data_IF_993646488324
#
_entry.id   IF_993646488324
#
_cell.length_a   1.000
_cell.length_b   1.000
_cell.length_c   1.000
_cell.angle_alpha   90.00
_cell.angle_beta   90.00
_cell.angle_gamma   90.00
#
_symmetry.space_group_name_H-M   'P 1'
#
loop_
_entity.id
_entity.type
_entity.pdbx_description
1 polymer ?
#
# COMPACT_ATOMS: atom_id res chain seq x y z
N UNK A 1 -28.67 -5.25 25.47
CA UNK A 1 -27.30 -5.51 24.48
C UNK A 1 -26.44 -5.00 25.32
N UNK A 2 -24.78 -5.56 25.28
CA UNK A 2 -24.00 -4.93 25.84
C UNK A 2 -23.32 -4.06 25.66
N UNK A 3 -22.87 -3.10 25.63
CA UNK A 3 -22.01 -2.41 25.29
C UNK A 3 -20.65 -2.74 23.97
N UNK A 4 -20.30 -3.89 24.52
CA UNK A 4 -19.24 -4.56 23.86
C UNK A 4 -19.44 -5.15 22.30
N UNK A 5 -20.94 -5.09 22.48
CA UNK A 5 -21.60 -5.98 21.13
C UNK A 5 -22.11 -4.90 20.09
N UNK A 6 -21.57 -3.26 20.49
CA UNK A 6 -21.92 -2.43 19.58
C UNK A 6 -20.63 -1.80 19.15
N UNK A 7 -19.18 -2.17 19.45
CA UNK A 7 -18.02 -1.59 19.37
C UNK A 7 -17.20 -2.72 18.04
N UNK A 8 -17.71 -3.85 17.90
CA UNK A 8 -17.01 -5.07 18.21
C UNK A 8 -16.94 -5.08 16.03
N UNK A 9 -18.15 -4.72 16.01
CA UNK A 9 -18.17 -4.71 14.35
C UNK A 9 -17.51 -3.37 13.26
N UNK A 10 -16.92 -2.67 14.35
CA UNK A 10 -16.05 -1.53 13.71
C UNK A 10 -14.34 -1.29 13.52
N UNK A 11 -14.18 -2.63 14.56
CA UNK A 11 -12.94 -3.26 15.31
C UNK A 11 -12.17 -3.63 13.82
N UNK A 12 -13.20 -4.55 13.18
CA UNK A 12 -12.66 -5.51 11.89
C UNK A 12 -13.16 -4.86 10.56
N UNK A 13 -12.06 -3.74 10.53
CA UNK A 13 -11.70 -3.49 9.17
C UNK A 13 -10.76 -3.55 8.45
N UNK A 14 -10.53 -3.43 6.82
CA UNK A 14 -9.38 -3.27 5.72
C UNK A 14 -8.57 -2.73 6.56
N UNK A 15 -8.62 -1.80 7.48
CA UNK A 15 -7.52 -0.69 7.75
C UNK A 15 -6.46 -1.63 8.38
N UNK A 16 -6.71 -2.58 8.79
CA UNK A 16 -5.94 -3.91 10.37
C UNK A 16 -5.36 -4.72 9.02
N UNK A 17 -5.85 -4.89 7.62
CA UNK A 17 -4.59 -5.47 7.01
C UNK A 17 -3.30 -4.61 6.27
N UNK A 18 -3.80 -2.77 6.36
CA UNK A 18 -2.73 -2.02 6.56
C UNK A 18 -0.93 -2.13 7.56
N UNK A 19 -1.66 -2.29 8.49
CA UNK A 19 -1.38 -2.76 9.82
C UNK A 19 0.28 -3.70 9.46
N UNK A 20 0.25 -4.76 8.81
CA UNK A 20 1.65 -5.42 8.94
C UNK A 20 2.49 -4.23 7.82
N UNK A 21 2.02 -3.38 7.21
CA UNK A 21 3.03 -2.85 6.06
C UNK A 21 2.96 -1.65 6.82
N UNK A 22 1.94 -0.68 7.56
CA UNK A 22 2.70 0.05 8.22
C UNK A 22 4.30 -0.21 9.33
N UNK A 23 3.81 -0.97 10.06
CA UNK A 23 4.90 -1.54 11.13
C UNK A 23 5.99 -1.95 9.90
N UNK A 24 5.74 -2.68 8.91
CA UNK A 24 7.61 -3.27 8.47
C UNK A 24 8.42 -1.88 8.08
N UNK A 25 7.01 -0.75 7.24
CA UNK A 25 7.85 0.43 6.79
C UNK A 25 8.21 1.08 7.70
N UNK A 26 7.70 1.74 9.25
CA UNK A 26 8.35 2.14 10.67
C UNK A 26 9.24 1.32 10.76
N UNK A 27 9.60 0.06 10.82
CA UNK A 27 10.66 -0.40 11.72
C UNK A 27 11.89 -0.04 10.37
N UNK A 28 11.58 -0.35 9.82
CA UNK A 28 12.93 -0.73 8.47
C UNK A 28 13.37 0.32 7.78
N UNK A 29 12.35 1.33 7.48
CA UNK A 29 12.67 2.57 6.40
C UNK A 29 13.79 3.03 6.58
N UNK A 30 14.45 2.88 8.16
CA UNK A 30 15.84 3.48 8.42
C UNK A 30 17.10 2.68 7.73
N UNK A 31 16.44 1.46 7.59
CA UNK A 31 17.64 0.63 6.77
C UNK A 31 17.84 0.55 5.51
N UNK A 32 16.73 1.25 4.56
CA UNK A 32 16.62 1.36 3.19
C UNK A 32 17.94 2.09 2.66
N UNK A 33 18.48 2.44 1.66
CA UNK A 33 19.57 2.94 1.02
C UNK A 33 19.44 4.60 1.00
N UNK A 34 20.11 5.08 1.37
CA UNK A 34 20.49 6.31 1.11
C UNK A 34 19.49 7.45 0.22
N UNK A 35 19.16 6.88 -1.06
CA UNK A 35 18.26 7.53 -1.68
C UNK A 35 17.00 7.32 -1.67
N UNK A 36 16.34 6.18 -0.58
CA UNK A 36 15.01 5.98 0.32
C UNK A 36 14.85 7.06 1.69
N UNK A 37 16.10 7.35 1.51
CA UNK A 37 15.75 8.73 2.67
C UNK A 37 14.87 9.64 2.64
N UNK A 38 14.54 10.50 3.50
CA UNK A 38 13.29 11.84 2.90
C UNK A 38 14.01 12.63 2.36
N UNK A 39 15.44 12.88 3.15
CA UNK A 39 15.90 14.50 2.32
C UNK A 39 16.53 13.97 0.70
N UNK A 40 16.83 12.81 0.28
CA UNK A 40 17.24 12.43 -1.03
C UNK A 40 16.00 12.44 -1.70
N UNK A 41 15.02 11.36 -1.32
CA UNK A 41 13.37 10.69 -1.96
C UNK A 41 12.48 11.76 -2.15
N UNK A 42 12.36 12.60 -1.57
CA UNK A 42 11.46 13.91 -1.46
C UNK A 42 12.40 15.18 -2.11
N UNK A 43 13.50 15.03 -2.41
CA UNK A 43 14.34 16.51 -2.97
C UNK A 43 13.57 16.57 -4.22
N UNK A 44 13.28 17.96 -4.57
CA UNK A 44 13.02 18.12 -5.95
C UNK A 44 11.70 17.74 -6.82
N UNK A 45 10.43 17.17 -5.87
CA UNK A 45 9.66 16.27 -6.32
C UNK A 45 8.86 17.44 -6.54
N UNK A 46 8.15 17.35 -8.23
CA UNK A 46 6.80 18.40 -8.59
C UNK A 46 5.92 18.53 -7.40
N UNK A 47 5.56 19.44 -7.17
CA UNK A 47 4.44 19.83 -6.46
C UNK A 47 2.87 18.90 -6.42
N UNK A 48 2.19 18.58 -7.73
CA UNK A 48 1.22 18.33 -8.09
C UNK A 48 1.67 16.49 -7.96
N UNK A 49 2.88 15.82 -8.31
CA UNK A 49 3.05 14.49 -7.58
C UNK A 49 3.02 14.25 -6.18
N UNK A 50 3.72 15.14 -5.67
CA UNK A 50 3.96 15.15 -3.94
C UNK A 50 2.44 14.60 -3.62
N UNK A 51 1.79 15.75 -3.55
CA UNK A 51 0.41 16.11 -2.95
C UNK A 51 -0.80 15.18 -3.86
N UNK A 52 -0.30 14.76 -4.88
CA UNK A 52 -1.48 13.45 -5.53
C UNK A 52 -1.20 12.47 -4.87
N UNK A 53 0.24 11.97 -4.43
CA UNK A 53 0.51 10.55 -3.79
C UNK A 53 0.02 10.77 -2.41
N UNK A 54 0.36 11.67 -1.99
CA UNK A 54 0.18 11.51 -0.54
C UNK A 54 -1.72 11.63 -0.25
N UNK A 55 -2.04 12.53 -1.10
CA UNK A 55 -3.66 12.73 -1.22
C UNK A 55 -4.55 11.12 -1.23
N UNK A 56 -3.66 10.79 -2.00
CA UNK A 56 -4.48 9.38 -2.78
C UNK A 56 -3.80 8.34 -1.86
N UNK A 57 -2.59 8.32 -0.97
CA UNK A 57 -2.52 7.40 -0.13
C UNK A 57 -3.28 7.45 1.18
N UNK A 58 -3.43 8.54 1.92
CA UNK A 58 -4.44 9.43 2.20
C UNK A 58 -5.82 8.58 2.50
N UNK A 59 -6.08 8.85 1.16
CA UNK A 59 -7.64 8.40 0.45
C UNK A 59 -7.69 6.77 1.02
N UNK A 60 -6.73 6.25 0.40
CA UNK A 60 -6.75 4.53 0.31
C UNK A 60 -6.85 4.47 1.92
N UNK A 61 -6.18 4.78 2.74
CA UNK A 61 -6.26 4.31 4.39
C UNK A 61 -7.67 4.68 4.90
N UNK A 62 -8.53 6.08 4.55
CA UNK A 62 -9.76 6.38 4.84
C UNK A 62 -10.44 5.21 3.97
N UNK A 63 -10.30 4.70 3.14
CA UNK A 63 -11.61 3.91 2.27
C UNK A 63 -11.11 2.73 2.73
N UNK A 64 -10.01 2.36 3.18
CA UNK A 64 -10.02 0.92 4.01
C UNK A 64 -10.22 0.58 5.10
N UNK A 65 -10.26 1.79 6.09
CA UNK A 65 -10.41 2.19 7.04
C UNK A 65 -12.42 1.88 7.52
N UNK A 66 -13.05 2.50 6.00
CA UNK A 66 -14.41 2.53 6.15
C UNK A 66 -14.81 1.12 5.67
N UNK A 67 -14.28 0.00 5.23
CA UNK A 67 -14.30 -0.80 4.99
C UNK A 67 -14.61 -1.92 6.08
N UNK A 68 -15.52 -2.85 6.40
CA UNK A 68 -15.64 -3.96 7.67
C UNK A 68 -15.22 -5.14 6.55
N UNK A 69 -14.59 -5.97 7.53
CA UNK A 69 -14.34 -7.17 6.84
C UNK A 69 -14.89 -8.17 7.08
N UNK A 70 -15.74 -9.31 6.36
CA UNK A 70 -16.84 -10.32 6.79
C UNK A 70 -16.69 -11.16 6.39
N UNK A 71 -16.99 -12.21 7.05
CA UNK A 71 -16.14 -13.70 6.73
C UNK A 71 -17.18 -14.77 5.78
N UNK A 72 -18.13 -13.97 4.22
CA UNK A 72 -19.02 -15.19 3.86
C UNK A 72 -18.76 -14.49 2.85
N UNK A 73 -17.94 -14.26 2.02
CA UNK A 73 -17.98 -13.95 0.50
C UNK A 73 -17.11 -14.58 -0.22
N UNK A 74 -17.67 -14.86 -1.57
CA UNK A 74 -16.91 -15.72 -2.74
C UNK A 74 -15.37 -15.81 -3.36
N UNK A 75 -15.07 -14.16 -3.16
CA UNK A 75 -14.24 -13.48 -3.84
C UNK A 75 -12.77 -13.18 -2.59
N UNK A 76 -13.43 -13.64 -1.45
CA UNK A 76 -12.61 -13.56 -0.03
C UNK A 76 -11.35 -14.51 -0.01
N UNK A 77 -11.21 -15.59 -0.68
CA UNK A 77 -10.03 -16.55 -1.05
C UNK A 77 -9.30 -15.92 -1.80
N UNK A 78 -9.67 -15.59 -2.82
CA UNK A 78 -8.78 -14.87 -4.00
C UNK A 78 -8.34 -13.34 -3.51
N UNK A 79 -8.91 -12.60 -2.61
CA UNK A 79 -8.53 -11.58 -1.82
C UNK A 79 -8.12 -11.65 -0.68
N UNK A 80 -8.03 -12.98 -0.45
CA UNK A 80 -6.46 -12.94 0.96
C UNK A 80 -5.36 -13.21 0.42
N UNK A 81 -5.45 -14.56 -0.83
CA UNK A 81 -4.16 -15.09 -1.55
C UNK A 81 -3.59 -13.93 -2.30
N UNK A 82 -4.25 -12.67 -2.52
CA UNK A 82 -3.68 -11.59 -3.48
C UNK A 82 -3.08 -10.65 -2.68
N UNK A 83 -3.57 -10.49 -1.71
CA UNK A 83 -3.12 -9.53 0.00
C UNK A 83 -2.00 -10.36 0.47
N UNK A 84 -1.37 -11.61 0.77
CA UNK A 84 -0.79 -12.56 0.86
C UNK A 84 0.53 -12.55 0.21
N UNK A 85 0.47 -12.87 -0.82
CA UNK A 85 1.25 -13.00 -2.67
C UNK A 85 1.91 -11.28 -2.03
N UNK A 86 1.22 -10.90 -2.01
CA UNK A 86 1.62 -9.32 -2.15
C UNK A 86 2.83 -8.57 -1.02
N UNK A 87 2.07 -8.86 0.03
CA UNK A 87 2.44 -8.56 1.27
C UNK A 87 4.17 -9.51 1.36
N UNK A 88 3.90 -10.89 1.00
CA UNK A 88 5.74 -11.20 0.70
C UNK A 88 6.54 -10.50 -0.77
N UNK A 89 5.98 -10.28 -1.48
CA UNK A 89 6.31 -9.30 -3.01
C UNK A 89 6.98 -8.25 -2.24
N UNK A 90 6.29 -7.22 -1.74
CA UNK A 90 6.17 -6.49 -1.12
C UNK A 90 7.83 -6.52 -0.28
N UNK A 91 7.67 -7.03 0.46
CA UNK A 91 8.74 -7.52 1.67
C UNK A 91 10.24 -8.21 0.92
N UNK A 92 9.95 -8.81 0.60
CA UNK A 92 11.34 -9.04 -0.05
C UNK A 92 11.88 -8.32 -1.35
N UNK A 93 10.87 -6.95 -1.35
CA UNK A 93 11.25 -5.99 -2.87
C UNK A 93 12.12 -5.40 -1.56
N UNK A 94 11.74 -5.03 -0.58
CA UNK A 94 12.43 -4.35 0.57
C UNK A 94 14.03 -5.26 1.04
N UNK A 95 13.62 -6.24 1.47
CA UNK A 95 14.52 -6.92 1.59
C UNK A 95 16.31 -7.21 0.71
N UNK A 96 15.30 -6.90 -0.68
CA UNK A 96 16.36 -6.79 -1.82
C UNK A 96 17.41 -5.61 -1.52
N UNK A 97 16.60 -4.62 -1.55
CA UNK A 97 17.98 -3.14 -1.36
C UNK A 97 18.42 -2.98 -0.22
N UNK A 98 17.52 -3.75 0.84
CA UNK A 98 18.73 -3.12 2.22
C UNK A 98 19.76 -4.53 2.25
N UNK A 99 19.70 -5.52 1.78
CA UNK A 99 21.05 -6.68 1.81
C UNK A 99 22.00 -6.45 0.98
N UNK A 100 21.18 -5.91 -0.80
CA UNK A 100 21.73 -6.25 -1.43
C UNK A 100 21.62 -5.06 -2.34
N UNK A 101 22.08 -3.95 -1.87
CA UNK A 101 21.68 -2.56 -2.84
C UNK A 101 22.48 -2.27 -3.81
N UNK A 102 24.05 -3.03 -4.25
CA UNK A 102 24.66 -2.76 -5.23
C UNK A 102 24.56 -4.02 -6.44
N UNK A 103 23.56 -4.97 -6.36
CA UNK A 103 23.34 -5.65 -7.15
C UNK A 103 22.52 -5.45 -8.19
N UNK A 104 22.80 -6.43 -9.44
CA UNK A 104 22.22 -5.72 -10.55
C UNK A 104 20.74 -5.82 -10.70
N UNK A 105 19.92 -6.04 -9.39
CA UNK A 105 18.54 -6.36 -9.20
C UNK A 105 18.30 -4.82 -8.69
N UNK A 106 19.05 -4.54 -7.84
CA UNK A 106 18.62 -3.55 -7.19
C UNK A 106 19.02 -2.23 -7.97
N UNK A 107 20.03 -2.47 -8.43
CA UNK A 107 20.59 -1.18 -9.31
C UNK A 107 19.40 -0.51 -10.74
N UNK A 108 18.53 -1.80 -11.07
CA UNK A 108 17.82 -1.67 -12.32
C UNK A 108 16.39 -1.11 -12.30
N UNK A 109 16.13 -0.27 -13.27
CA UNK A 109 14.82 0.30 -12.62
C UNK A 109 13.57 -0.55 -12.07
N UNK A 110 13.43 -1.88 -12.80
CA UNK A 110 12.59 -2.53 -12.13
C UNK A 110 12.65 -2.80 -10.68
N UNK A 111 14.18 -3.53 -10.10
CA UNK A 111 14.66 -3.64 -8.87
C UNK A 111 14.06 -2.61 -7.66
N UNK A 112 14.88 -1.24 -8.48
CA UNK A 112 14.23 0.14 -7.80
C UNK A 112 13.33 0.65 -7.35
N UNK A 113 12.38 0.49 -8.14
CA UNK A 113 11.00 0.06 -8.13
C UNK A 113 10.15 -0.52 -7.73
N UNK A 114 10.01 -1.91 -7.30
CA UNK A 114 9.70 -2.94 -6.81
C UNK A 114 9.01 -2.83 -5.53
N UNK A 115 9.63 -1.68 -4.70
CA UNK A 115 8.31 -1.46 -3.48
C UNK A 115 7.08 -0.47 -3.93
N UNK A 116 7.64 0.32 -4.74
CA UNK A 116 6.74 0.93 -5.29
C UNK A 116 5.38 0.68 -6.22
N UNK A 117 5.60 -0.66 -7.08
CA UNK A 117 4.49 -1.12 -7.73
C UNK A 117 4.01 -2.04 -7.35
N UNK A 118 4.87 -3.15 -6.23
CA UNK A 118 4.01 -4.18 -5.40
C UNK A 118 2.74 -4.02 -4.38
N UNK A 119 2.92 -2.69 -3.89
CA UNK A 119 1.37 -2.28 -3.08
C UNK A 119 0.06 -3.07 -4.02
N UNK A 120 0.12 -3.02 -5.48
CA UNK A 120 -0.57 -3.15 -6.14
C UNK A 120 -1.30 -4.43 -6.02
N UNK A 121 -0.66 -5.41 -5.78
CA UNK A 121 -1.20 -6.95 -5.39
C UNK A 121 -1.90 -6.83 -4.03
N UNK A 122 -1.26 -6.76 -2.89
CA UNK A 122 -1.72 -6.25 -1.55
C UNK A 122 -3.16 -5.31 -1.47
N UNK A 123 -3.06 -4.26 -2.43
CA UNK A 123 -4.26 -3.07 -1.88
C UNK A 123 -5.12 -4.11 -3.03
N UNK A 124 -5.22 -4.75 -3.99
CA UNK A 124 -5.73 -5.51 -4.69
C UNK A 124 -6.70 -6.69 -4.01
N UNK A 125 -6.24 -7.27 -2.83
CA UNK A 125 -6.10 -7.89 -2.16
C UNK A 125 -7.29 -7.24 -1.12
N UNK A 126 -6.72 -6.29 -0.90
CA UNK A 126 -8.29 -5.47 0.36
C UNK A 126 -9.09 -5.04 -0.19
N UNK A 127 -9.49 -4.95 -1.35
CA UNK A 127 -10.27 -4.45 -2.76
C UNK A 127 -11.57 -5.53 -2.54
N UNK A 128 -10.57 -6.82 -2.59
CA UNK A 128 -11.23 -8.06 -2.88
C UNK A 128 -12.27 -8.26 -1.59
N UNK A 129 -11.04 -8.24 -0.63
CA UNK A 129 -12.02 -8.88 0.46
C UNK A 129 -12.91 -8.04 0.68
N UNK A 130 -12.89 -6.55 1.13
CA UNK A 130 -14.09 -5.31 1.08
C UNK A 130 -15.58 -5.57 -0.14
N UNK A 131 -16.72 -5.20 1.26
CA UNK A 131 -17.78 -5.81 0.07
C UNK A 131 -19.09 -4.73 0.71
N UNK A 132 -18.88 -3.66 1.68
CA UNK A 132 -19.60 -2.79 2.09
C UNK A 132 -18.47 -1.65 2.78
N UNK A 133 -18.99 -0.48 2.65
CA UNK A 133 -18.74 0.64 4.30
C UNK A 133 -19.27 0.36 5.01
N UNK A 134 -19.13 0.79 6.38
CA UNK A 134 -19.52 1.33 7.87
C UNK A 134 -21.31 1.42 7.80
N UNK A 135 -21.00 3.02 7.22
CA UNK A 135 -21.77 4.04 6.65
C UNK A 135 -22.78 3.56 5.67
N UNK A 136 -23.78 3.65 5.90
CA UNK A 136 -25.08 3.47 4.71
C UNK A 136 -24.67 4.35 3.21
N UNK A 137 -23.35 4.61 3.45
CA UNK A 137 -22.55 5.07 1.55
C UNK A 137 -22.72 3.62 0.57
N UNK A 138 -23.38 4.39 -0.46
CA UNK A 138 -23.12 3.61 -1.70
C UNK A 138 -21.67 2.48 -2.04
N UNK A 139 -21.30 1.22 -1.69
CA UNK A 139 -20.00 0.85 -1.76
C UNK A 139 -20.18 0.18 -3.08
N UNK A 140 -18.96 0.33 -3.61
CA UNK A 140 -18.60 -0.16 -5.30
C UNK A 140 -17.15 -0.06 -4.87
N UNK A 141 -16.63 -1.34 -5.12
CA UNK A 141 -15.68 -1.87 -4.98
C UNK A 141 -14.43 -1.10 -5.94
N UNK A 142 -14.82 -0.85 -7.11
CA UNK A 142 -14.35 -0.09 -8.10
C UNK A 142 -13.19 1.30 -7.28
N UNK A 143 -14.18 1.69 -6.44
CA UNK A 143 -13.94 3.52 -6.14
C UNK A 143 -12.48 3.47 -5.10
N UNK A 144 -12.23 2.00 -4.35
CA UNK A 144 -11.57 1.69 -3.63
C UNK A 144 -10.49 1.46 -4.57
N UNK A 145 -10.34 0.48 -5.92
CA UNK A 145 -9.64 -0.05 -6.65
C UNK A 145 -9.13 1.17 -7.27
N UNK A 146 -9.93 1.88 -8.10
CA UNK A 146 -9.37 3.27 -9.10
C UNK A 146 -8.51 4.08 -7.79
N UNK A 147 -9.23 4.20 -6.58
CA UNK A 147 -7.62 4.74 -5.73
C UNK A 147 -7.09 4.52 -5.29
N UNK A 148 -6.56 3.24 -4.80
CA UNK A 148 -5.35 2.19 -5.17
C UNK A 148 -4.96 2.30 -6.20
N UNK A 149 -5.14 2.09 -7.33
CA UNK A 149 -4.70 1.80 -8.67
C UNK A 149 -3.66 3.18 -8.89
N UNK A 150 -4.85 4.55 -8.36
CA UNK A 150 -3.95 6.19 -8.98
C UNK A 150 -2.78 6.19 -7.69
N UNK A 151 -2.87 5.81 -6.44
CA UNK A 151 -1.75 5.96 -5.84
C UNK A 151 -0.64 5.24 -6.19
N UNK A 152 -0.97 4.15 -6.36
CA UNK A 152 0.60 3.14 -7.14
C UNK A 152 0.72 3.76 -8.49
N UNK A 153 0.24 3.99 -9.39
CA UNK A 153 0.72 5.21 -10.27
C UNK A 153 1.64 5.95 -10.05
N UNK A 154 1.04 7.23 -9.05
CA UNK A 154 1.66 7.94 -8.40
C UNK A 154 2.99 7.70 -8.08
N UNK A 155 3.04 7.09 -6.98
CA UNK A 155 4.23 6.35 -6.32
C UNK A 155 5.17 5.54 -7.18
N UNK A 156 4.44 4.94 -8.51
CA UNK A 156 5.39 4.68 -9.10
C UNK A 156 6.26 5.72 -9.45
N UNK A 157 5.63 6.63 -10.38
CA UNK A 157 6.03 7.74 -11.35
C UNK A 157 6.90 8.77 -9.75
N UNK A 158 6.67 8.66 -9.20
CA UNK A 158 7.73 9.66 -7.82
C UNK A 158 8.78 8.76 -7.61
N UNK A 159 8.70 7.16 -7.80
CA UNK A 159 9.96 6.13 -7.57
C UNK A 159 10.64 6.60 -8.80
N UNK A 160 9.94 6.73 -10.05
CA UNK A 160 10.81 6.69 -11.28
C UNK A 160 11.70 7.91 -11.34
N UNK A 161 10.76 9.39 -10.86
CA UNK A 161 11.51 10.46 -10.94
C UNK A 161 12.65 10.43 -10.42
N UNK A 162 12.83 9.87 -8.89
CA UNK A 162 14.18 9.68 -8.26
C UNK A 162 15.12 9.34 -9.07
N UNK A 163 14.97 7.92 -9.95
CA UNK A 163 15.70 6.81 -10.11
C UNK A 163 16.30 7.65 -11.46
N UNK A 164 15.63 8.65 -12.21
CA UNK A 164 16.11 9.03 -13.37
C UNK A 164 16.72 10.41 -12.87
N UNK A 165 16.89 10.60 -12.00
CA UNK A 165 17.54 11.90 -11.09
C UNK A 165 18.81 11.50 -11.17
N UNK A 166 18.78 10.46 -10.12
CA UNK A 166 20.33 9.49 -9.74
C UNK A 166 20.87 8.83 -10.16
N UNK A 167 20.45 8.10 -11.21
CA UNK A 167 21.09 6.61 -12.25
C UNK A 167 20.75 7.40 -13.62
#
# INVERSE_FOLDING_TARGET
MSRAQTVLPYVGNGFLLMIPVVIWNLALTDQLPAVFQPEIFWNDIPAWLTYGENGSRILVFALAGLMPIRSSTKNQGVGFFSYLAGLVLYFASWLALMYFPDSQWSTSLPGFMAPAFTPLFWLTGIGLIGESFYFNLPFRRWIFMLTAFLFVVLHCFHTYTVYDRLY
#
